data_IF_722937881464
#
_entry.id   IF_722937881464
#
_cell.length_a   1.000
_cell.length_b   1.000
_cell.length_c   1.000
_cell.angle_alpha   90.00
_cell.angle_beta   90.00
_cell.angle_gamma   90.00
#
_symmetry.space_group_name_H-M   'P 1'
#
loop_
_entity.id
_entity.type
_entity.pdbx_description
1 polymer ?
#
# COMPACT_ATOMS: atom_id res chain seq x y z
N UNK A 1 10.56 -27.56 7.72
CA UNK A 1 10.04 -26.39 7.91
C UNK A 1 10.78 -25.38 8.44
N UNK A 2 11.88 -24.75 7.42
CA UNK A 2 12.67 -23.55 7.53
C UNK A 2 11.78 -22.58 8.21
N UNK A 3 11.97 -22.27 9.85
CA UNK A 3 11.65 -20.97 10.51
C UNK A 3 12.58 -19.57 10.26
N UNK A 4 13.76 -19.81 9.57
CA UNK A 4 14.70 -18.68 9.49
C UNK A 4 14.66 -18.13 8.04
N UNK A 5 13.89 -18.06 7.15
CA UNK A 5 14.26 -16.62 6.33
C UNK A 5 13.28 -15.64 7.14
N UNK A 6 14.40 -14.49 6.64
CA UNK A 6 13.96 -13.16 7.17
C UNK A 6 12.66 -12.69 6.59
N UNK A 7 12.18 -12.07 7.08
CA UNK A 7 10.60 -11.99 6.51
C UNK A 7 11.13 -10.68 4.51
N UNK A 8 10.52 -11.37 3.83
CA UNK A 8 10.39 -10.71 2.45
C UNK A 8 9.27 -10.55 1.94
N UNK A 9 8.60 -9.20 1.92
CA UNK A 9 7.03 -9.29 0.96
C UNK A 9 7.49 -9.47 0.01
N UNK A 10 6.76 -9.86 -1.23
CA UNK A 10 6.22 -10.04 -2.01
C UNK A 10 5.17 -8.84 -2.25
N UNK A 11 5.78 -8.21 -3.24
CA UNK A 11 5.67 -6.23 -4.04
C UNK A 11 5.32 -6.53 -4.98
N UNK A 12 3.60 -6.71 -5.99
CA UNK A 12 3.08 -6.51 -7.40
C UNK A 12 2.52 -5.41 -7.74
N UNK A 13 2.06 -5.35 -8.75
CA UNK A 13 1.29 -4.71 -9.56
C UNK A 13 0.25 -5.31 -10.13
N UNK A 14 -0.80 -4.86 -10.15
CA UNK A 14 -2.07 -5.04 -10.70
C UNK A 14 -2.05 -4.11 -11.90
N UNK A 15 -2.74 -4.13 -13.05
CA UNK A 15 -3.70 -3.74 -14.02
C UNK A 15 -4.73 -3.30 -12.99
N UNK A 16 -5.61 -2.10 -12.80
CA UNK A 16 -6.79 -1.56 -12.38
C UNK A 16 -7.72 -1.68 -13.04
N UNK A 17 -8.88 -2.05 -12.90
CA UNK A 17 -9.71 -2.39 -13.98
C UNK A 17 -10.28 -3.90 -14.36
N UNK A 18 -10.07 -4.29 -15.53
CA UNK A 18 -10.46 -5.52 -16.02
C UNK A 18 -9.67 -6.80 -15.24
N UNK A 19 -10.10 -7.44 -14.04
CA UNK A 19 -9.65 -7.86 -13.65
C UNK A 19 -9.60 -9.87 -13.75
N UNK A 20 -9.79 -9.82 -15.01
CA UNK A 20 -9.67 -11.22 -15.65
C UNK A 20 -8.71 -12.29 -14.90
N UNK A 21 -9.19 -13.27 -14.88
CA UNK A 21 -8.09 -14.60 -14.64
C UNK A 21 -6.59 -14.28 -15.10
N UNK A 22 -6.65 -14.06 -16.57
CA UNK A 22 -5.19 -13.85 -17.45
C UNK A 22 -4.50 -12.48 -16.85
N UNK A 23 -4.69 -11.65 -16.31
CA UNK A 23 -4.16 -10.38 -15.91
C UNK A 23 -3.49 -10.59 -14.65
N UNK A 24 -4.19 -11.43 -13.63
CA UNK A 24 -3.48 -11.97 -12.69
C UNK A 24 -2.01 -12.30 -12.84
N UNK A 25 -2.32 -13.80 -13.56
CA UNK A 25 -1.47 -14.18 -13.96
C UNK A 25 -0.17 -13.73 -14.70
N UNK A 26 -0.65 -12.67 -15.52
CA UNK A 26 0.76 -12.42 -16.16
C UNK A 26 1.16 -11.20 -15.32
N UNK A 27 0.87 -10.53 -14.17
CA UNK A 27 1.35 -9.97 -13.13
C UNK A 27 2.28 -10.87 -12.14
N UNK A 28 1.59 -11.51 -11.67
CA UNK A 28 2.89 -12.78 -11.10
C UNK A 28 4.11 -13.31 -12.21
N UNK A 29 3.79 -13.37 -13.36
CA UNK A 29 4.85 -13.89 -14.42
C UNK A 29 5.66 -12.78 -14.57
N UNK A 30 5.38 -11.24 -14.45
CA UNK A 30 6.08 -10.01 -14.61
C UNK A 30 6.86 -9.94 -13.26
N UNK A 31 6.47 -10.36 -12.06
CA UNK A 31 7.04 -10.32 -10.45
C UNK A 31 8.48 -11.22 -10.65
N UNK A 32 7.97 -12.70 -11.00
CA UNK A 32 8.62 -13.57 -11.16
C UNK A 32 9.99 -13.30 -12.10
N UNK A 33 9.82 -12.12 -13.68
CA UNK A 33 10.82 -12.05 -13.86
C UNK A 33 11.57 -10.89 -13.44
N UNK A 34 11.21 -10.12 -12.67
CA UNK A 34 12.01 -8.85 -12.20
C UNK A 34 12.82 -9.48 -11.01
N UNK A 35 12.40 -10.40 -10.15
CA UNK A 35 12.99 -10.68 -9.24
C UNK A 35 14.34 -11.69 -9.58
N UNK A 36 14.62 -11.65 -11.36
CA UNK A 36 15.44 -12.59 -11.48
C UNK A 36 16.00 -14.07 -10.76
N UNK A 37 15.04 -15.00 -10.55
CA UNK A 37 14.97 -15.85 -10.43
C UNK A 37 15.28 -16.92 -11.55
N UNK A 38 16.81 -17.27 -11.74
CA UNK A 38 16.96 -17.63 -12.82
C UNK A 38 16.66 -19.47 -12.48
N UNK A 39 15.76 -19.80 -12.83
CA UNK A 39 15.48 -21.31 -13.61
C UNK A 39 13.68 -21.06 -13.27
N UNK A 40 13.13 -21.94 -14.12
CA UNK A 40 11.62 -22.06 -15.02
C UNK A 40 11.33 -22.22 -13.55
N UNK A 41 10.38 -21.44 -12.95
CA UNK A 41 9.90 -20.67 -11.82
C UNK A 41 8.40 -22.04 -11.68
N UNK A 42 8.42 -23.00 -11.33
CA UNK A 42 7.98 -23.99 -10.86
C UNK A 42 6.06 -23.32 -11.04
N UNK A 43 5.13 -24.32 -11.38
CA UNK A 43 3.81 -24.12 -11.58
C UNK A 43 3.54 -24.17 -10.05
N UNK A 44 4.10 -24.96 -9.25
CA UNK A 44 4.00 -24.67 -7.76
C UNK A 44 4.53 -23.14 -7.15
N UNK A 45 5.46 -22.16 -7.61
CA UNK A 45 5.42 -20.73 -7.29
C UNK A 45 4.14 -20.16 -7.41
N UNK A 46 3.58 -20.26 -9.08
CA UNK A 46 2.76 -19.49 -9.40
C UNK A 46 1.59 -19.62 -8.22
N UNK A 47 1.23 -20.70 -7.93
CA UNK A 47 -0.11 -21.47 -7.25
C UNK A 47 0.38 -20.71 -5.78
N UNK A 48 1.43 -20.95 -5.40
CA UNK A 48 1.66 -20.02 -4.04
C UNK A 48 1.17 -18.55 -3.94
N UNK A 49 1.68 -17.76 -4.86
CA UNK A 49 1.42 -16.22 -4.90
C UNK A 49 0.16 -16.44 -5.02
N UNK A 50 -0.56 -16.89 -6.31
CA UNK A 50 -2.03 -16.84 -6.28
C UNK A 50 -2.75 -17.14 -4.63
N UNK A 51 -2.45 -18.18 -4.43
CA UNK A 51 -2.99 -18.23 -2.39
C UNK A 51 -2.26 -17.02 -1.84
N UNK A 52 -1.57 -16.64 -1.51
CA UNK A 52 -0.99 -15.37 -1.16
C UNK A 52 -1.90 -14.19 -0.79
N UNK A 53 -2.80 -13.71 -1.86
CA UNK A 53 -3.20 -13.21 -2.06
C UNK A 53 -4.87 -13.50 -2.83
N UNK A 54 -5.11 -14.39 -3.13
CA UNK A 54 -6.12 -14.86 -2.50
C UNK A 54 -6.95 -15.50 -2.26
N UNK A 55 -6.34 -15.73 -0.62
CA UNK A 55 -6.98 -16.44 0.49
C UNK A 55 -6.07 -16.05 1.73
N UNK A 56 -4.74 -15.57 1.52
CA UNK A 56 -4.53 -15.00 2.82
C UNK A 56 -4.49 -13.09 2.83
N UNK A 57 -4.45 -12.97 4.09
CA UNK A 57 -4.41 -11.14 4.43
C UNK A 57 -3.37 -10.86 3.90
N UNK A 58 -3.60 -9.49 2.77
CA UNK A 58 -2.90 -8.63 2.19
C UNK A 58 -3.24 -7.48 2.02
N UNK A 59 -1.83 -6.62 1.86
CA UNK A 59 -2.58 -4.83 1.79
C UNK A 59 -2.47 -4.42 0.64
N UNK A 60 -3.11 -3.45 0.45
CA UNK A 60 -2.93 -3.38 -1.00
C UNK A 60 -3.09 -1.44 -1.69
N UNK A 61 -2.94 -0.89 -2.06
CA UNK A 61 -3.02 0.98 -2.31
C UNK A 61 -3.39 0.93 -3.82
N UNK A 62 -4.27 1.53 -4.07
CA UNK A 62 -5.01 2.07 -5.31
C UNK A 62 -4.03 3.30 -5.25
N UNK A 63 -3.36 3.50 -6.98
CA UNK A 63 -2.82 4.89 -6.44
C UNK A 63 -4.00 4.97 -8.23
N UNK A 64 -4.28 6.64 -8.51
CA UNK A 64 -4.82 7.18 -9.62
C UNK A 64 -3.85 8.46 -10.10
N UNK A 65 -2.97 8.50 -11.20
CA UNK A 65 -2.05 10.00 -10.77
C UNK A 65 -3.30 10.69 -12.04
N UNK A 66 -3.50 12.31 -11.16
CA UNK A 66 -4.53 12.96 -12.21
C UNK A 66 -3.67 14.14 -12.67
N UNK A 67 -2.18 14.44 -12.46
CA UNK A 67 -1.55 15.15 -13.71
C UNK A 67 -2.33 15.31 -14.80
N UNK A 68 -2.34 16.99 -15.14
CA UNK A 68 -3.34 17.37 -16.35
C UNK A 68 -1.89 17.05 -17.22
N UNK A 69 -1.80 16.15 -18.22
CA UNK A 69 -1.28 16.27 -19.52
C UNK A 69 -0.85 17.33 -20.25
N UNK A 70 -1.50 18.53 -20.25
CA UNK A 70 -0.89 19.84 -20.83
C UNK A 70 -0.05 20.38 -19.52
N UNK A 71 0.02 20.36 -18.48
CA UNK A 71 0.84 21.08 -17.48
C UNK A 71 2.37 20.11 -17.21
N UNK A 72 3.12 20.17 -18.25
CA UNK A 72 4.59 19.61 -17.91
C UNK A 72 4.93 20.05 -16.81
N UNK A 73 4.92 21.05 -16.22
CA UNK A 73 5.70 21.99 -14.99
C UNK A 73 4.98 22.48 -13.96
N UNK A 74 3.76 22.00 -13.94
CA UNK A 74 2.61 22.11 -12.47
C UNK A 74 3.54 21.34 -11.60
N UNK A 75 4.02 22.04 -10.38
CA UNK A 75 4.39 21.63 -9.11
C UNK A 75 3.04 21.27 -7.85
N UNK A 76 2.18 20.37 -8.85
CA UNK A 76 1.15 19.79 -7.69
C UNK A 76 1.49 18.45 -7.56
N UNK A 77 0.12 18.61 -6.01
CA UNK A 77 0.68 16.74 -5.79
C UNK A 77 -0.69 16.00 -6.84
N UNK A 78 -0.09 15.16 -7.49
CA UNK A 78 -0.63 14.59 -8.57
C UNK A 78 -1.55 12.80 -8.05
N UNK A 79 -1.26 12.66 -7.53
CA UNK A 79 -1.54 11.46 -7.07
C UNK A 79 -2.69 11.42 -5.57
N UNK A 80 -4.00 10.66 -6.17
CA UNK A 80 -5.05 10.33 -5.57
C UNK A 80 -4.83 9.10 -5.11
N UNK A 81 -4.62 8.40 -3.58
CA UNK A 81 -4.46 7.08 -3.01
C UNK A 81 -5.66 6.32 -2.69
N UNK A 82 -5.58 5.42 -2.33
CA UNK A 82 -6.35 4.64 -1.30
C UNK A 82 -5.81 3.52 -0.59
N UNK A 83 -5.65 3.33 0.35
CA UNK A 83 -4.81 2.11 1.02
C UNK A 83 -6.11 1.22 1.19
N UNK A 84 -5.84 -0.21 1.43
CA UNK A 84 -6.99 -1.44 2.16
C UNK A 84 -5.97 -2.61 2.62
N UNK A 85 -6.53 -3.24 3.52
CA UNK A 85 -6.28 -4.72 3.40
C UNK A 85 -7.69 -5.77 3.00
N UNK A 86 -7.56 -6.55 2.71
CA UNK A 86 -8.22 -7.94 2.49
C UNK A 86 -7.42 -9.82 1.94
N UNK A 87 -8.71 -10.29 2.77
CA UNK A 87 -8.02 -11.70 2.28
C UNK A 87 -8.13 -12.04 1.04
N UNK A 88 -8.72 -11.51 -0.21
CA UNK A 88 -8.98 -11.70 -1.65
C UNK A 88 -8.91 -10.86 -2.47
N UNK A 89 -7.58 -10.04 -2.73
CA UNK A 89 -7.47 -8.69 -3.74
C UNK A 89 -8.65 -9.38 -4.69
N UNK A 90 -8.99 -9.88 -5.35
CA UNK A 90 -9.65 -9.96 -6.91
C UNK A 90 -10.82 -9.81 -6.21
N UNK A 91 -11.46 -9.99 -4.78
CA UNK A 91 -12.91 -9.83 -5.10
C UNK A 91 -13.30 -8.36 -4.35
N UNK A 92 -11.91 -8.10 -3.79
CA UNK A 92 -12.05 -6.90 -2.99
C UNK A 92 -11.90 -5.12 -4.20
N UNK A 93 -11.05 -6.00 -5.30
CA UNK A 93 -10.89 -5.52 -6.52
C UNK A 93 -12.09 -5.26 -7.27
N UNK A 94 -13.22 -5.90 -7.66
CA UNK A 94 -14.38 -6.47 -8.09
C UNK A 94 -15.41 -5.23 -7.49
N UNK A 95 -15.48 -5.22 -5.89
CA UNK A 95 -16.01 -4.61 -5.21
C UNK A 95 -15.61 -3.07 -5.38
N UNK A 96 -14.66 -2.10 -5.10
CA UNK A 96 -14.09 -1.24 -5.23
C UNK A 96 -14.52 -0.87 -6.96
N UNK A 97 -14.84 -1.61 -7.90
CA UNK A 97 -15.22 -1.17 -9.28
C UNK A 97 -16.71 -0.81 -9.39
N UNK A 98 -17.44 -2.11 -8.68
CA UNK A 98 -18.86 -2.37 -9.12
C UNK A 98 -19.48 -2.13 -8.18
N UNK A 99 -19.56 -2.04 -6.66
CA UNK A 99 -20.21 -1.86 -6.00
C UNK A 99 -20.09 -0.79 -5.16
N UNK A 100 -18.81 -0.04 -4.67
CA UNK A 100 -18.08 1.01 -3.76
C UNK A 100 -18.66 2.54 -4.63
N UNK A 101 -18.62 2.47 -5.83
CA UNK A 101 -19.11 3.64 -6.88
C UNK A 101 -20.56 3.48 -6.52
N UNK A 102 -21.38 2.61 -5.82
CA UNK A 102 -22.97 2.92 -6.00
C UNK A 102 -23.14 3.54 -5.01
N UNK A 103 -22.33 3.83 -3.82
CA UNK A 103 -22.67 4.35 -2.54
C UNK A 103 -21.26 5.24 -2.33
N UNK A 104 -20.41 5.57 -2.74
CA UNK A 104 -19.20 6.11 -2.70
C UNK A 104 -18.96 7.18 -3.78
N UNK A 105 -19.05 8.11 -3.89
CA UNK A 105 -19.03 9.46 -4.86
C UNK A 105 -17.68 9.51 -5.12
N UNK A 106 -16.66 9.41 -4.29
CA UNK A 106 -14.58 9.44 -4.32
C UNK A 106 -14.41 8.31 -5.22
N UNK A 107 -14.94 6.90 -4.78
CA UNK A 107 -15.09 6.07 -5.81
C UNK A 107 -15.32 5.79 -7.47
N UNK A 108 -16.80 6.35 -7.35
CA UNK A 108 -17.37 6.66 -8.70
C UNK A 108 -16.39 7.61 -9.75
N UNK A 109 -16.06 8.87 -8.65
CA UNK A 109 -15.21 9.59 -9.60
C UNK A 109 -13.61 8.78 -9.76
N UNK A 110 -12.99 8.11 -9.51
CA UNK A 110 -11.98 7.11 -9.18
C UNK A 110 -12.16 6.32 -10.85
N UNK A 111 -13.42 5.49 -10.79
CA UNK A 111 -13.62 4.44 -12.08
C UNK A 111 -13.83 4.52 -12.97
N UNK A 112 -14.36 6.54 -13.07
CA UNK A 112 -15.24 7.23 -14.47
C UNK A 112 -13.56 7.80 -14.69
N UNK A 113 -12.67 8.22 -13.89
CA UNK A 113 -11.44 8.08 -14.16
C UNK A 113 -10.60 7.39 -14.92
N UNK A 114 -10.33 5.97 -14.20
CA UNK A 114 -10.13 5.22 -14.67
C UNK A 114 -10.28 4.15 -16.47
N UNK A 115 -11.75 4.38 -16.46
CA UNK A 115 -12.26 4.15 -17.68
C UNK A 115 -11.68 5.24 -19.05
N UNK A 116 -11.29 5.73 -18.77
CA UNK A 116 -10.94 6.57 -19.51
C UNK A 116 -9.28 7.30 -19.59
N UNK A 117 -8.52 6.56 -18.53
CA UNK A 117 -7.09 7.11 -18.66
C UNK A 117 -6.46 5.27 -17.86
N UNK A 118 -6.73 4.35 -18.62
CA UNK A 118 -6.26 2.98 -17.80
C UNK A 118 -4.72 2.85 -17.28
N UNK A 119 -4.13 3.72 -18.18
CA UNK A 119 -2.51 3.27 -17.45
C UNK A 119 -1.88 4.30 -16.82
N UNK A 120 -2.77 5.35 -16.37
CA UNK A 120 -3.00 6.35 -15.09
C UNK A 120 -3.68 5.72 -13.90
N UNK A 121 -3.56 4.50 -13.06
CA UNK A 121 -4.43 4.18 -12.62
C UNK A 121 -3.77 2.65 -12.23
N UNK A 122 -3.32 2.32 -10.78
CA UNK A 122 -2.18 0.92 -10.68
C UNK A 122 -3.08 0.37 -9.59
N UNK A 123 -2.92 -0.50 -9.19
CA UNK A 123 -2.70 -1.30 -7.61
C UNK A 123 -1.75 -1.98 -7.30
N UNK A 124 -0.88 -1.35 -6.50
CA UNK A 124 0.56 -2.39 -5.91
C UNK A 124 -0.53 -3.23 -5.19
N UNK A 125 -0.01 -4.09 -4.60
CA UNK A 125 0.04 -5.49 -3.91
C UNK A 125 0.70 -5.69 -2.85
N UNK A 126 0.82 -6.24 -1.45
CA UNK A 126 2.24 -6.08 -0.80
C UNK A 126 1.08 -7.75 -0.12
N UNK A 127 2.07 -8.52 -0.13
CA UNK A 127 1.67 -10.04 0.76
C UNK A 127 3.52 -10.46 1.34
N UNK A 128 2.92 -10.95 2.90
CA UNK A 128 4.12 -11.57 3.38
C UNK A 128 3.33 -12.88 3.82
N UNK A 129 4.27 -13.83 3.81
CA UNK A 129 4.41 -14.98 5.02
C UNK A 129 3.53 -15.17 6.38
N UNK A 130 3.91 -14.02 7.17
CA UNK A 130 3.69 -13.60 8.94
C UNK A 130 2.27 -12.82 8.31
N UNK A 131 1.95 -12.39 7.72
CA UNK A 131 0.93 -11.66 7.22
C UNK A 131 -0.43 -12.62 8.07
N UNK A 132 -0.69 -11.67 9.46
CA UNK A 132 -2.02 -12.08 10.33
C UNK A 132 -2.87 -10.70 10.57
N UNK A 133 -4.27 -10.40 10.23
CA UNK A 133 -4.90 -9.95 10.60
C UNK A 133 -4.47 -8.63 11.37
N UNK A 134 -3.51 -8.72 12.49
CA UNK A 134 -3.11 -7.40 13.19
C UNK A 134 -2.04 -6.91 12.37
N UNK A 135 -1.27 -7.59 11.72
CA UNK A 135 -0.20 -6.86 11.09
C UNK A 135 -0.50 -6.37 9.75
N UNK A 136 -1.67 -7.25 8.91
CA UNK A 136 -2.06 -6.14 7.69
C UNK A 136 -2.46 -4.74 7.75
N UNK A 137 -4.01 -4.73 9.55
CA UNK A 137 -4.13 -3.17 10.49
C UNK A 137 -3.02 -2.78 10.08
N UNK A 138 -1.65 -2.85 10.82
CA UNK A 138 -0.59 -2.03 11.19
C UNK A 138 0.01 -1.57 9.87
N UNK A 139 0.45 -2.52 8.85
CA UNK A 139 0.71 -2.45 7.40
C UNK A 139 0.04 -0.91 6.93
N UNK A 140 -1.76 -1.07 6.94
CA UNK A 140 -2.55 -0.52 6.14
C UNK A 140 -2.51 0.88 6.75
N UNK A 141 -2.14 1.07 7.95
CA UNK A 141 -2.25 2.05 9.13
C UNK A 141 -1.71 2.74 9.05
N UNK A 142 -0.06 2.46 8.78
CA UNK A 142 1.16 3.50 8.43
C UNK A 142 1.45 3.52 7.02
N UNK A 143 0.97 2.97 6.41
CA UNK A 143 0.95 3.48 4.94
C UNK A 143 0.18 4.30 4.57
N UNK A 144 -0.94 4.36 5.43
CA UNK A 144 -2.09 5.98 5.55
C UNK A 144 -1.44 7.18 5.75
N UNK A 145 -0.66 6.77 7.06
CA UNK A 145 0.21 7.86 7.55
C UNK A 145 1.37 8.41 6.67
N UNK A 146 2.24 7.39 5.92
CA UNK A 146 3.19 7.30 5.01
C UNK A 146 2.87 8.38 3.86
N UNK A 147 1.59 8.28 3.03
CA UNK A 147 0.72 8.28 1.98
C UNK A 147 0.41 9.86 2.47
N UNK A 148 -0.28 10.36 3.33
CA UNK A 148 -0.47 11.64 3.73
C UNK A 148 0.60 12.64 3.99
N UNK A 149 1.72 11.84 4.08
CA UNK A 149 3.21 12.71 4.36
C UNK A 149 4.03 13.11 3.12
N UNK A 150 3.23 12.39 2.08
CA UNK A 150 4.24 12.32 0.70
C UNK A 150 3.57 14.18 -0.24
N UNK A 151 4.97 14.47 -0.24
CA UNK A 151 4.20 16.01 -1.14
C UNK A 151 3.13 15.76 -2.50
N UNK A 152 4.14 14.54 -3.03
CA UNK A 152 2.99 14.42 -4.62
C UNK A 152 1.74 13.69 -4.21
N UNK A 153 1.36 13.22 -3.01
CA UNK A 153 -0.42 12.66 -2.32
C UNK A 153 -0.89 14.12 -2.39
N UNK A 154 -2.01 14.08 -3.43
CA UNK A 154 -3.37 14.95 -3.14
C UNK A 154 -4.20 14.37 -2.25
N UNK A 155 -4.24 13.44 -2.47
CA UNK A 155 -5.36 12.99 -1.26
C UNK A 155 -5.15 11.51 -1.21
N UNK A 156 -5.69 11.22 0.17
CA UNK A 156 -5.78 9.56 0.64
C UNK A 156 -7.49 9.67 0.83
N UNK A 157 -7.85 8.31 0.04
CA UNK A 157 -9.70 7.70 0.11
C UNK A 157 -10.20 7.62 0.79
N UNK A 158 -9.48 7.54 2.45
CA UNK A 158 -9.43 6.44 3.15
C UNK A 158 -10.33 6.80 4.55
N UNK A 159 -11.82 6.59 4.32
CA UNK A 159 -12.69 7.67 5.09
C UNK A 159 -12.73 7.39 6.32
N UNK A 160 -11.77 6.25 7.16
CA UNK A 160 -11.47 6.22 8.61
C UNK A 160 -9.93 6.07 8.84
N UNK A 161 -10.08 7.24 9.57
CA UNK A 161 -7.96 7.06 10.17
C UNK A 161 -8.80 6.85 11.41
N UNK A 162 -9.00 5.30 11.77
CA UNK A 162 -9.33 4.52 13.04
C UNK A 162 -7.66 4.79 13.89
N UNK A 163 -7.15 5.54 14.31
CA UNK A 163 -6.23 5.61 15.68
C UNK A 163 -6.94 4.37 16.69
N UNK A 164 -6.66 2.49 16.26
CA UNK A 164 -6.90 2.05 17.12
C UNK A 164 -5.42 1.68 18.16
N UNK A 165 -5.67 1.91 19.14
CA UNK A 165 -4.36 1.54 19.97
C UNK A 165 -3.88 0.29 19.88
N UNK A 166 -2.61 0.46 19.99
CA UNK A 166 -1.17 -0.64 20.47
C UNK A 166 -2.21 -1.63 19.62
N UNK A 167 -1.65 -2.25 18.53
CA UNK A 167 -1.23 -3.46 17.98
C UNK A 167 -0.08 -3.93 18.48
N UNK A 168 -0.35 -5.27 18.67
CA UNK A 168 1.65 -6.45 18.75
C UNK A 168 2.51 -5.81 18.12
N UNK A 169 3.02 -5.00 18.64
CA UNK A 169 4.67 -4.38 17.58
C UNK A 169 5.07 -6.00 17.66
N UNK A 170 5.14 -7.19 16.24
CA UNK A 170 6.23 -7.86 15.83
C UNK A 170 7.34 -7.32 15.76
N UNK A 171 8.44 -7.58 16.12
CA UNK A 171 9.90 -7.36 15.93
C UNK A 171 9.87 -7.36 14.67
N UNK A 172 9.24 -7.92 13.95
CA UNK A 172 9.49 -8.21 12.32
C UNK A 172 8.82 -7.03 11.12
N UNK A 173 7.60 -6.28 12.33
CA UNK A 173 7.05 -5.30 11.69
C UNK A 173 7.60 -4.40 10.38
N UNK A 174 8.63 -3.97 11.10
CA UNK A 174 9.41 -2.91 11.02
C UNK A 174 10.24 -2.83 9.48
N UNK A 175 10.85 -4.20 9.75
CA UNK A 175 12.45 -4.93 8.98
C UNK A 175 10.63 -4.65 7.11
N UNK A 176 9.56 -5.99 7.68
CA UNK A 176 8.03 -6.56 6.37
C UNK A 176 8.37 -4.58 5.88
N UNK A 177 7.69 -3.69 6.92
CA UNK A 177 7.39 -2.45 6.01
C UNK A 177 8.69 -1.31 5.43
N UNK A 178 9.71 -1.47 5.83
CA UNK A 178 10.76 -0.68 5.16
C UNK A 178 11.29 -1.29 4.10
N UNK A 179 11.00 -2.55 3.92
CA UNK A 179 11.60 -3.46 2.59
C UNK A 179 10.12 -3.97 1.50
N UNK A 180 9.29 -3.57 2.20
CA UNK A 180 7.80 -2.99 1.43
C UNK A 180 8.03 -1.79 0.57
N UNK A 181 8.18 -0.53 1.47
CA UNK A 181 8.11 0.58 0.92
C UNK A 181 9.55 0.98 -0.04
N UNK A 182 10.32 0.15 0.67
CA UNK A 182 11.45 0.40 -0.35
C UNK A 182 11.58 0.06 -1.81
N UNK A 183 10.30 -1.60 -2.39
CA UNK A 183 10.42 -1.97 -3.21
C UNK A 183 9.23 -1.04 -4.08
N UNK A 184 7.81 -0.54 -3.14
CA UNK A 184 7.49 0.11 -3.89
C UNK A 184 8.47 2.16 -4.42
N UNK A 185 9.23 2.18 -3.31
CA UNK A 185 9.90 3.37 -4.18
C UNK A 185 10.88 3.18 -5.61
N UNK A 186 11.44 1.28 -5.62
CA UNK A 186 12.10 1.07 -6.99
C UNK A 186 10.83 1.11 -8.23
N UNK A 187 9.57 1.21 -7.78
CA UNK A 187 8.32 1.10 -9.01
C UNK A 187 8.17 2.06 -9.17
N UNK A 188 7.87 3.12 -8.41
CA UNK A 188 7.20 4.17 -8.92
C UNK A 188 7.89 5.24 -7.75
N UNK A 189 9.23 5.75 -7.69
CA UNK A 189 10.03 7.06 -6.60
C UNK A 189 9.00 8.53 -6.68
N UNK A 190 8.26 9.05 -7.54
CA UNK A 190 7.66 10.23 -7.66
C UNK A 190 6.39 9.80 -6.35
N UNK A 191 5.69 8.60 -6.29
CA UNK A 191 4.68 8.31 -5.44
C UNK A 191 5.12 7.58 -4.21
N UNK A 192 5.96 7.30 -4.02
CA UNK A 192 6.49 6.49 -3.21
C UNK A 192 8.38 6.95 -2.94
N UNK A 193 8.48 8.06 -2.24
CA UNK A 193 9.70 8.81 -2.01
C UNK A 193 10.70 8.07 -0.93
N UNK A 194 11.86 8.13 -0.72
CA UNK A 194 13.38 7.72 0.21
C UNK A 194 11.75 7.74 1.73
N UNK A 195 11.86 6.38 2.55
CA UNK A 195 11.75 6.49 3.65
C UNK A 195 11.78 7.52 4.79
N UNK A 196 13.39 7.63 4.60
CA UNK A 196 14.15 8.82 5.47
C UNK A 196 13.36 10.45 5.15
N UNK A 197 12.59 10.02 3.53
CA UNK A 197 12.73 12.53 3.47
C UNK A 197 10.68 11.75 3.92
N UNK A 198 10.11 10.97 4.32
CA UNK A 198 9.29 10.88 4.76
C UNK A 198 9.08 10.86 6.09
N UNK A 199 10.11 10.26 7.01
CA UNK A 199 10.28 10.44 8.70
C UNK A 199 10.80 11.49 8.93
N UNK A 200 11.36 12.62 7.75
CA UNK A 200 12.31 13.79 8.41
C UNK A 200 10.70 14.96 7.88
N UNK A 201 9.77 14.53 7.04
CA UNK A 201 8.71 15.43 6.99
C UNK A 201 8.13 15.96 8.33
N UNK A 202 7.99 17.35 8.09
CA UNK A 202 7.03 18.12 8.98
C UNK A 202 5.23 17.54 9.19
N UNK A 203 4.82 16.78 7.91
CA UNK A 203 3.63 16.39 8.55
C UNK A 203 3.52 15.21 8.63
N UNK A 204 4.77 14.57 8.97
CA UNK A 204 4.69 13.06 9.43
C UNK A 204 4.85 13.09 11.04
N UNK A 205 5.90 14.23 10.98
CA UNK A 205 6.01 14.41 12.21
C UNK A 205 4.95 15.14 13.40
N UNK A 206 3.97 15.83 12.45
CA UNK A 206 2.52 16.55 13.11
C UNK A 206 1.94 15.46 13.15
N UNK A 207 1.60 14.37 12.26
CA UNK A 207 0.67 13.52 12.09
C UNK A 207 0.67 12.33 13.61
N UNK A 208 -0.88 12.16 14.03
CA UNK A 208 -1.16 10.95 15.14
C UNK A 208 -0.17 9.66 14.46
N UNK A 209 0.03 9.54 13.93
CA UNK A 209 1.25 8.07 13.38
C UNK A 209 2.53 8.16 13.64
N UNK A 210 3.09 9.34 14.25
CA UNK A 210 4.51 9.46 14.32
C UNK A 210 4.06 9.12 16.10
N UNK A 211 3.45 9.70 16.65
CA UNK A 211 3.23 9.35 17.82
C UNK A 211 3.33 7.87 18.53
N UNK A 212 2.96 6.68 17.25
CA UNK A 212 2.54 5.88 17.34
C UNK A 212 4.20 5.24 17.28
N UNK A 213 4.68 4.76 16.40
CA UNK A 213 6.31 4.91 16.33
C UNK A 213 7.15 5.41 17.43
N UNK A 214 6.91 6.12 17.78
CA UNK A 214 7.78 6.98 19.59
C UNK A 214 7.06 6.51 20.28
N UNK A 215 6.04 5.57 20.44
CA UNK A 215 5.81 4.28 21.44
C UNK A 215 6.46 3.23 21.69
N UNK A 216 6.86 2.42 20.47
CA UNK A 216 7.33 1.04 20.35
C UNK A 216 8.63 0.57 20.71
N UNK A 217 9.21 2.17 21.22
CA UNK A 217 10.51 2.60 21.53
C UNK A 217 11.09 2.33 22.88
N UNK A 218 11.28 1.63 23.82
CA UNK A 218 11.59 1.29 25.01
C UNK A 218 12.05 2.88 25.83
N UNK A 219 11.69 3.22 26.70
CA UNK A 219 11.61 4.06 27.69
C UNK A 219 11.48 6.13 27.59
N UNK A 220 10.49 6.16 27.81
CA UNK A 220 10.57 7.35 29.12
C UNK A 220 10.71 8.37 28.70
N UNK A 221 10.09 9.55 28.55
CA UNK A 221 9.65 10.46 29.66
C UNK A 221 8.43 11.50 28.65
N UNK A 222 7.32 11.83 29.29
CA UNK A 222 6.78 13.70 29.40
C UNK A 222 7.13 14.69 27.90
N UNK A 223 6.29 15.19 27.24
CA UNK A 223 5.90 16.08 27.32
C UNK A 223 4.26 16.46 27.67
N UNK A 224 3.55 17.27 28.42
CA UNK A 224 2.17 17.44 28.73
C UNK A 224 2.27 18.98 27.76
N UNK A 225 1.06 18.85 27.53
CA UNK A 225 0.15 20.11 27.51
C UNK A 225 -0.37 20.90 26.21
N UNK A 226 -1.54 20.78 26.00
CA UNK A 226 -2.29 21.88 25.45
C UNK A 226 -2.20 21.96 23.89
N UNK A 227 -3.65 21.75 23.60
CA UNK A 227 -4.81 22.68 23.11
C UNK A 227 -6.13 22.53 23.41
N UNK A 228 -6.50 23.28 24.28
CA UNK A 228 -8.11 23.61 24.63
C UNK A 228 -8.14 25.38 23.73
N UNK A 229 -8.75 25.21 22.89
CA UNK A 229 -10.20 26.23 22.43
C UNK A 229 -10.57 25.92 21.31
#
# INVERSE_FOLDING_TARGET
MDSSSAPQPVVMTLPYGDSRDEDFSKAIAEYKQREAVGSQGSNLEERLLEELFLRYPTVYIVSADIRDSGKKHGGGSPYVVYVGETNDIRSRTRQHIELDPRTRTDWERLVRFMRNNHDRVCQYIIGDRHFNKSLTLDMENRLMGYMQSVDSVKLVMNRRTNAQDMYYTSDEFDSIFSKAWQTLHQMEPDLFPEEKAILDSALFKASPSASSLTNSGGLKRLFCMCWSR
#
